data_IF_620877746470
#
_entry.id   IF_620877746470
#
_cell.length_a   1.000
_cell.length_b   1.000
_cell.length_c   1.000
_cell.angle_alpha   90.00
_cell.angle_beta   90.00
_cell.angle_gamma   90.00
#
_symmetry.space_group_name_H-M   'P 1'
#
loop_
_entity.id
_entity.type
_entity.pdbx_description
1 polymer ?
#
# COMPACT_ATOMS: atom_id res chain seq x y z
N UNK A 1 20.04 -8.99 4.22
CA UNK A 1 18.59 -9.17 3.97
C UNK A 1 18.64 -9.32 2.46
N UNK A 2 18.17 -10.21 1.97
CA UNK A 2 17.82 -10.58 0.22
C UNK A 2 16.26 -9.84 0.54
N UNK A 3 16.14 -9.06 -0.50
CA UNK A 3 14.95 -8.57 -1.59
C UNK A 3 14.29 -8.94 -2.52
N UNK A 4 13.33 -8.99 -2.76
CA UNK A 4 12.72 -8.96 -4.23
C UNK A 4 11.73 -8.50 -4.47
N UNK A 5 11.70 -7.52 -5.36
CA UNK A 5 10.75 -6.42 -6.35
C UNK A 5 9.77 -7.58 -6.62
N UNK A 6 8.61 -7.38 -6.60
CA UNK A 6 7.69 -8.22 -7.47
C UNK A 6 7.00 -7.01 -8.11
N UNK A 7 6.05 -6.26 -7.55
CA UNK A 7 5.55 -4.74 -8.28
C UNK A 7 6.12 -4.02 -7.59
N UNK A 8 6.67 -2.92 -8.83
CA UNK A 8 6.57 -1.53 -8.41
C UNK A 8 6.16 -0.80 -9.45
N UNK A 9 5.23 -0.56 -9.86
CA UNK A 9 4.30 0.29 -10.74
C UNK A 9 3.57 1.28 -9.90
N UNK A 10 3.40 2.25 -11.41
CA UNK A 10 2.29 3.67 -10.98
C UNK A 10 1.74 4.33 -12.06
N UNK A 11 0.50 3.97 -11.76
CA UNK A 11 -0.40 4.81 -13.13
C UNK A 11 -0.66 5.75 -12.86
N UNK A 12 -1.45 6.78 -13.96
CA UNK A 12 -1.26 8.11 -13.70
C UNK A 12 -2.75 8.03 -14.43
N UNK A 13 -4.14 8.24 -13.90
CA UNK A 13 -4.97 8.63 -14.67
C UNK A 13 -5.47 9.90 -14.43
N UNK A 14 -5.35 10.76 -15.70
CA UNK A 14 -5.92 12.21 -15.27
C UNK A 14 -5.30 12.80 -14.04
N UNK A 15 -6.42 13.29 -13.28
CA UNK A 15 -5.62 13.69 -11.56
C UNK A 15 -5.24 13.04 -10.68
N UNK A 16 -5.46 11.17 -11.06
CA UNK A 16 -5.23 10.43 -9.97
C UNK A 16 -3.94 10.07 -10.26
N UNK A 17 -2.81 9.43 -8.62
CA UNK A 17 -1.87 8.56 -8.79
C UNK A 17 -2.35 7.21 -8.26
N UNK A 18 -2.01 5.78 -9.09
CA UNK A 18 -2.13 4.88 -8.18
C UNK A 18 -0.86 4.50 -8.27
N UNK A 19 0.03 4.18 -7.22
CA UNK A 19 1.42 3.43 -7.29
C UNK A 19 0.85 1.98 -6.10
N UNK A 20 1.70 0.99 -6.88
CA UNK A 20 1.90 -0.41 -6.06
C UNK A 20 3.23 -0.41 -5.88
N UNK A 21 3.67 -0.87 -4.59
CA UNK A 21 4.83 -1.66 -4.59
C UNK A 21 4.71 -2.75 -3.37
N UNK A 22 5.49 -3.64 -3.97
CA UNK A 22 5.65 -4.83 -3.45
C UNK A 22 7.01 -5.77 -3.65
N UNK A 23 7.70 -5.35 -2.11
CA UNK A 23 8.83 -6.26 -2.53
C UNK A 23 8.70 -7.64 -0.91
N UNK A 24 9.05 -8.53 -1.54
CA UNK A 24 9.36 -9.81 -0.92
C UNK A 24 11.01 -9.50 0.05
N UNK A 25 11.08 -9.71 1.18
CA UNK A 25 11.90 -9.55 2.23
C UNK A 25 11.98 -10.98 3.24
N UNK A 26 13.00 -11.09 3.92
CA UNK A 26 13.45 -12.11 4.53
C UNK A 26 13.96 -11.35 6.19
N UNK A 27 13.64 -9.62 6.12
CA UNK A 27 13.60 -9.25 7.08
C UNK A 27 12.94 -9.33 8.31
N UNK A 28 13.22 -9.83 10.14
CA UNK A 28 12.33 -10.15 10.48
C UNK A 28 11.33 -9.06 10.93
N UNK A 29 11.63 -7.89 10.88
CA UNK A 29 11.02 -6.79 10.92
C UNK A 29 9.31 -6.27 10.63
N UNK A 30 9.69 -7.33 9.53
CA UNK A 30 8.23 -7.60 8.52
C UNK A 30 7.74 -9.29 8.64
N UNK A 31 7.10 -9.15 9.74
CA UNK A 31 6.85 -10.68 9.79
C UNK A 31 5.73 -11.00 9.15
N UNK A 32 5.33 -10.97 8.17
CA UNK A 32 4.50 -11.19 6.92
C UNK A 32 5.10 -11.48 5.75
N UNK A 33 6.78 -10.98 6.05
CA UNK A 33 7.39 -11.49 4.64
C UNK A 33 7.92 -10.58 3.75
N UNK A 34 6.61 -9.39 3.50
CA UNK A 34 6.81 -8.15 2.60
C UNK A 34 6.86 -6.84 3.14
N UNK A 35 7.38 -6.30 2.23
CA UNK A 35 7.41 -4.71 2.52
C UNK A 35 6.74 -4.33 1.47
N UNK A 36 5.58 -3.41 1.89
CA UNK A 36 4.45 -2.97 0.07
C UNK A 36 4.13 -1.05 0.50
N UNK A 37 3.83 -0.59 -0.41
CA UNK A 37 3.09 0.31 -0.62
C UNK A 37 2.22 0.65 -1.45
N UNK A 38 1.33 0.61 -1.20
CA UNK A 38 0.01 0.97 -2.11
C UNK A 38 -0.13 2.08 -1.82
N UNK A 39 -0.79 2.90 -2.73
CA UNK A 39 -1.27 4.40 -2.41
C UNK A 39 -2.20 4.66 -3.61
N UNK A 40 -2.97 5.58 -3.67
CA UNK A 40 -3.86 6.23 -4.54
C UNK A 40 -4.40 8.03 -4.03
N UNK A 41 -3.91 8.49 -4.91
CA UNK A 41 -4.24 9.69 -4.40
C UNK A 41 -4.35 10.58 -5.57
N UNK A 42 -4.02 12.19 -5.41
CA UNK A 42 -4.09 12.69 -6.38
C UNK A 42 -2.74 13.56 -6.84
N UNK A 43 -3.13 13.70 -8.01
CA UNK A 43 -1.26 14.06 -8.76
C UNK A 43 -1.07 15.63 -8.36
N UNK A 44 -2.20 16.45 -7.87
CA UNK A 44 -2.12 17.49 -7.95
C UNK A 44 -1.82 18.12 -6.49
N UNK A 45 -1.40 17.16 -5.48
CA UNK A 45 -1.51 17.66 -4.07
C UNK A 45 -2.34 17.99 -3.01
N UNK A 46 -4.31 17.74 -4.11
CA UNK A 46 -4.91 17.14 -2.76
C UNK A 46 -4.39 16.24 -1.56
N UNK A 47 -3.87 15.60 -1.92
CA UNK A 47 -3.25 14.18 -0.58
C UNK A 47 -3.40 12.89 -1.03
N UNK A 48 -3.57 11.66 -0.05
CA UNK A 48 -3.50 10.51 -0.15
C UNK A 48 -5.09 10.66 -0.06
N UNK A 49 -6.12 9.55 -0.53
CA UNK A 49 -7.52 9.36 -0.72
C UNK A 49 -7.31 7.84 -0.02
N UNK A 50 -6.45 6.98 -0.42
CA UNK A 50 -5.96 5.77 0.45
C UNK A 50 -4.91 5.10 0.07
N UNK A 51 -4.27 4.62 1.14
CA UNK A 51 -2.74 4.29 0.95
C UNK A 51 -3.08 2.84 2.56
N UNK A 52 -2.28 1.50 1.59
CA UNK A 52 -1.92 0.23 2.44
C UNK A 52 -0.21 0.70 2.30
N UNK A 53 -0.06 0.46 3.69
CA UNK A 53 1.61 0.29 3.61
C UNK A 53 2.17 -0.50 5.28
N UNK A 54 3.67 -0.86 5.46
CA UNK A 54 3.50 -1.37 6.79
C UNK A 54 5.23 -0.83 7.28
N UNK A 55 5.25 0.34 6.72
CA UNK A 55 6.24 0.97 6.66
C UNK A 55 6.43 2.58 7.78
N UNK A 56 5.54 3.02 8.53
CA UNK A 56 5.58 3.75 9.30
C UNK A 56 5.93 3.85 10.54
N UNK A 57 4.95 4.28 11.62
CA UNK A 57 5.97 4.69 13.10
C UNK A 57 5.98 3.01 13.29
N UNK A 58 5.25 2.16 13.31
CA UNK A 58 5.55 0.58 13.72
C UNK A 58 6.25 -0.11 12.40
N UNK A 59 7.34 -0.27 12.66
CA UNK A 59 7.98 -1.31 11.03
C UNK A 59 7.03 -2.64 11.07
N UNK A 60 6.68 -3.10 9.96
CA UNK A 60 6.11 -4.75 10.13
C UNK A 60 4.21 -4.39 10.32
N UNK A 61 3.89 -3.28 11.16
CA UNK A 61 2.52 -3.18 11.44
C UNK A 61 1.54 -2.62 10.01
N UNK A 62 0.68 -3.18 9.62
CA UNK A 62 0.06 -3.24 8.51
C UNK A 62 -1.05 -1.94 8.91
N UNK A 63 -1.13 -0.68 8.05
CA UNK A 63 -2.14 0.16 7.89
C UNK A 63 -2.58 0.66 7.08
N UNK A 64 -3.73 1.30 6.84
CA UNK A 64 -4.82 1.58 6.15
C UNK A 64 -5.14 3.48 6.33
N UNK A 65 -4.60 4.23 5.62
CA UNK A 65 -4.44 5.56 5.42
C UNK A 65 -5.78 5.91 4.94
N UNK A 66 -6.81 6.93 5.83
CA UNK A 66 -7.43 7.78 4.50
C UNK A 66 -7.65 9.44 4.75
N UNK A 67 -9.02 9.59 4.59
CA UNK A 67 -8.93 10.85 4.78
C UNK A 67 -9.48 11.31 6.05
N UNK A 68 -10.35 10.01 6.54
CA UNK A 68 -10.74 9.91 8.51
C UNK A 68 -9.35 9.79 9.49
N UNK A 69 -8.36 9.09 8.62
CA UNK A 69 -7.40 9.00 9.33
C UNK A 69 -6.18 7.74 9.28
N UNK A 70 -5.67 6.73 10.24
CA UNK A 70 -4.44 6.25 10.80
C UNK A 70 -5.94 5.14 10.79
N UNK A 71 -5.31 3.48 10.43
CA UNK A 71 -5.99 2.42 11.31
C UNK A 71 -5.53 1.48 10.84
N UNK A 72 -4.84 0.54 11.97
CA UNK A 72 -4.64 -0.85 11.37
C UNK A 72 -5.47 -1.72 11.19
N UNK A 73 -5.24 -2.57 9.87
CA UNK A 73 -5.54 -3.69 9.51
C UNK A 73 -4.70 -5.25 9.72
N UNK A 74 -6.00 -5.98 9.46
CA UNK A 74 -4.88 -7.29 9.58
C UNK A 74 -4.47 -7.62 8.11
N UNK A 75 -3.36 -8.39 8.10
CA UNK A 75 -2.57 -9.00 7.14
C UNK A 75 -3.70 -10.53 6.24
N UNK A 76 -4.26 -10.37 5.43
CA UNK A 76 -4.87 -11.25 4.85
C UNK A 76 -4.09 -12.10 4.02
N UNK A 77 -2.58 -11.60 3.62
CA UNK A 77 -1.63 -12.01 2.68
C UNK A 77 -1.68 -11.12 1.43
N UNK A 78 -0.34 -10.82 1.25
CA UNK A 78 0.06 -9.63 -0.02
C UNK A 78 -0.95 -9.86 -1.13
N UNK A 79 -1.14 -10.69 -1.64
CA UNK A 79 -2.01 -10.69 -3.00
C UNK A 79 -3.54 -10.36 -2.43
N UNK A 80 -4.03 -10.76 -1.30
CA UNK A 80 -5.41 -10.57 -1.30
C UNK A 80 -5.30 -9.21 -0.91
N UNK A 81 -4.67 -8.53 0.27
CA UNK A 81 -4.21 -6.97 0.44
C UNK A 81 -4.01 -6.07 -1.09
N UNK A 82 -3.11 -6.84 -1.97
CA UNK A 82 -3.26 -6.13 -3.44
C UNK A 82 -4.50 -5.88 -4.06
N UNK A 83 -5.14 -7.08 -3.76
CA UNK A 83 -6.58 -6.99 -4.78
C UNK A 83 -7.69 -6.44 -4.23
N UNK A 84 -7.64 -6.13 -2.27
CA UNK A 84 -8.61 -5.50 -1.87
C UNK A 84 -8.43 -3.78 -1.95
N UNK A 85 -6.93 -3.52 -2.27
CA UNK A 85 -6.42 -2.16 -2.50
C UNK A 85 -7.07 -1.77 -3.96
N UNK A 86 -7.07 -2.90 -5.18
CA UNK A 86 -7.89 -3.05 -6.16
C UNK A 86 -9.06 -2.40 -6.20
N UNK A 87 -10.08 -2.79 -5.55
CA UNK A 87 -11.18 -3.19 -6.02
C UNK A 87 -12.14 -1.58 -5.09
N UNK A 88 -11.24 -1.47 -3.87
CA UNK A 88 -11.70 -0.29 -3.31
C UNK A 88 -11.72 1.04 -4.06
N UNK A 89 -10.31 0.89 -4.83
CA UNK A 89 -10.04 2.10 -5.91
C UNK A 89 -10.98 2.15 -7.05
N UNK A 90 -11.40 1.00 -7.27
CA UNK A 90 -12.48 1.43 -8.64
C UNK A 90 -13.91 1.57 -8.10
N UNK A 91 -14.38 1.56 -6.45
CA UNK A 91 -15.47 2.32 -6.16
C UNK A 91 -15.38 3.21 -5.75
N UNK A 92 -14.22 4.26 -5.98
CA UNK A 92 -13.87 5.28 -5.74
C UNK A 92 -13.53 6.33 -6.55
N UNK A 93 -14.06 6.79 -8.00
CA UNK A 93 -13.97 7.42 -8.88
C UNK A 93 -13.24 8.72 -7.94
#
# INVERSE_FOLDING_TARGET
MSHSVIEDVEDRIENRIIRRKIIKTNDSQYASGYRYAFHYGYTDGRGTILRYDNENETVGRHECHTSDGVTEIEFPGMMELRDRFIDEIKDQP
#
